data_IF_925636592293
#
_entry.id   IF_925636592293
#
_cell.length_a   1.000
_cell.length_b   1.000
_cell.length_c   1.000
_cell.angle_alpha   90.00
_cell.angle_beta   90.00
_cell.angle_gamma   90.00
#
_symmetry.space_group_name_H-M   'P 1'
#
loop_
_entity.id
_entity.type
_entity.pdbx_description
1 polymer ?
#
# COMPACT_ATOMS: atom_id res chain seq x y z
N UNK A 1 6.69 7.34 6.65
CA UNK A 1 6.45 6.09 6.53
C UNK A 1 6.10 5.53 5.20
N UNK A 2 5.27 6.35 4.61
CA UNK A 2 4.96 6.09 2.98
C UNK A 2 6.46 5.84 2.27
N UNK A 3 7.02 6.97 1.81
CA UNK A 3 8.49 7.14 1.65
C UNK A 3 9.28 5.59 1.99
N UNK A 4 9.19 5.62 3.03
CA UNK A 4 9.78 3.83 3.30
C UNK A 4 9.65 2.51 2.53
N UNK A 5 7.93 2.77 2.69
CA UNK A 5 7.29 1.31 1.60
C UNK A 5 7.78 1.76 0.68
N UNK A 6 7.58 3.21 0.08
CA UNK A 6 7.56 3.33 -1.80
C UNK A 6 8.45 2.61 -2.51
N UNK A 7 9.82 3.37 -1.38
CA UNK A 7 10.98 2.77 -1.68
C UNK A 7 11.32 1.35 -1.64
N UNK A 8 11.30 0.59 -1.02
CA UNK A 8 10.95 -0.80 -1.02
C UNK A 8 10.15 -1.52 -1.75
N UNK A 9 9.24 -0.92 -2.45
CA UNK A 9 8.35 -1.50 -3.37
C UNK A 9 8.81 -1.32 -4.92
N UNK A 10 10.15 0.17 -4.94
CA UNK A 10 10.43 0.17 -6.21
C UNK A 10 10.79 -1.01 -6.93
N UNK A 11 11.54 -1.91 -6.55
CA UNK A 11 12.30 -3.11 -6.41
C UNK A 11 11.05 -4.08 -7.96
N UNK A 12 9.67 -3.62 -7.38
CA UNK A 12 8.54 -4.51 -7.91
C UNK A 12 8.20 -3.86 -9.54
N UNK A 13 9.08 -4.01 -10.63
CA UNK A 13 9.08 -3.55 -11.69
C UNK A 13 7.62 -3.37 -12.27
N UNK A 14 7.15 -4.26 -11.81
CA UNK A 14 5.35 -4.05 -12.51
C UNK A 14 5.03 -2.90 -12.05
N UNK A 15 5.03 -2.48 -10.65
CA UNK A 15 4.63 -0.92 -9.86
C UNK A 15 5.76 0.57 -9.98
N UNK A 16 7.18 0.08 -10.59
CA UNK A 16 7.72 1.15 -11.22
C UNK A 16 6.94 2.30 -11.72
N UNK A 17 6.81 3.55 -10.41
CA UNK A 17 6.57 4.90 -10.56
C UNK A 17 5.11 4.85 -10.10
N UNK A 18 4.46 4.02 -10.14
CA UNK A 18 2.82 3.70 -10.05
C UNK A 18 2.57 3.40 -8.29
N UNK A 19 3.48 3.97 -7.37
CA UNK A 19 3.33 3.80 -5.94
C UNK A 19 2.95 5.03 -5.62
N UNK A 20 1.77 5.81 -5.06
CA UNK A 20 0.78 6.32 -4.64
C UNK A 20 0.45 6.58 -3.58
N UNK A 21 0.29 7.71 -2.50
CA UNK A 21 -0.34 8.25 -1.58
C UNK A 21 -1.92 7.93 -0.89
N UNK A 22 -2.42 7.83 0.20
CA UNK A 22 -3.46 7.43 0.18
C UNK A 22 -4.55 8.78 -0.16
N UNK A 23 -3.59 9.80 0.03
CA UNK A 23 -4.41 11.33 -0.66
C UNK A 23 -4.81 10.99 -2.24
N UNK A 24 -3.97 10.93 -3.15
CA UNK A 24 -4.41 10.02 -4.05
C UNK A 24 -5.56 9.09 -4.64
N UNK A 25 -5.64 8.52 -3.85
CA UNK A 25 -6.70 7.59 -3.63
C UNK A 25 -7.84 8.36 -3.50
N UNK A 26 -7.82 8.61 -2.29
CA UNK A 26 -9.22 9.65 -2.27
C UNK A 26 -9.64 10.56 -2.73
N UNK A 27 -8.83 11.44 -3.77
CA UNK A 27 -9.41 12.42 -4.62
C UNK A 27 -9.80 11.77 -5.74
N UNK A 28 -8.92 10.41 -6.05
CA UNK A 28 -9.60 9.32 -7.17
C UNK A 28 -11.32 9.01 -6.80
N UNK A 29 -11.11 8.44 -5.55
CA UNK A 29 -12.30 7.91 -4.79
C UNK A 29 -13.53 9.35 -4.81
N UNK A 30 -13.27 10.38 -4.55
CA UNK A 30 -14.11 11.40 -4.66
C UNK A 30 -14.21 11.60 -6.25
N UNK A 31 -13.89 11.81 -7.02
CA UNK A 31 -13.82 11.50 -8.71
C UNK A 31 -14.82 10.56 -9.14
N UNK A 32 -15.24 9.66 -8.16
CA UNK A 32 -15.39 8.24 -9.20
C UNK A 32 -14.61 7.68 -9.86
N UNK A 33 -13.32 7.59 -9.98
CA UNK A 33 -12.43 7.41 -11.06
C UNK A 33 -11.68 6.14 -10.39
N UNK A 34 -11.30 5.04 -11.70
CA UNK A 34 -10.37 4.35 -11.19
C UNK A 34 -8.57 4.48 -11.57
N UNK A 35 -7.75 4.08 -11.23
CA UNK A 35 -6.15 4.26 -12.10
C UNK A 35 -6.43 3.96 -13.52
N UNK A 36 -6.08 5.10 -14.19
CA UNK A 36 -5.74 5.17 -15.59
C UNK A 36 -4.73 3.68 -15.98
N UNK A 37 -3.70 4.13 -15.12
CA UNK A 37 -2.63 2.80 -15.91
C UNK A 37 -2.72 1.91 -14.51
N UNK A 38 -2.17 0.49 -14.98
CA UNK A 38 -2.54 -0.44 -14.19
C UNK A 38 -1.28 -1.44 -14.54
N UNK A 39 -0.68 -2.17 -13.48
CA UNK A 39 -0.74 -2.25 -11.97
C UNK A 39 -0.67 -0.71 -11.66
N UNK A 40 -1.12 -1.14 -10.33
CA UNK A 40 -0.85 0.85 -9.65
C UNK A 40 -0.84 0.18 -8.28
N UNK A 41 -0.47 0.93 -6.63
CA UNK A 41 -0.24 0.86 -5.61
C UNK A 41 -0.73 1.65 -4.86
N UNK A 42 -1.29 1.74 -3.93
CA UNK A 42 -1.50 2.81 -3.00
C UNK A 42 -1.05 2.18 -2.07
N UNK A 43 -0.46 3.45 -0.95
CA UNK A 43 0.06 2.56 0.72
C UNK A 43 -1.07 3.53 1.37
N UNK A 44 -1.53 3.32 2.40
CA UNK A 44 -2.63 3.70 3.24
C UNK A 44 -2.29 3.36 4.83
N UNK A 45 -2.00 4.47 5.46
CA UNK A 45 -1.95 4.59 7.13
C UNK A 45 -3.62 3.47 7.66
N UNK A 46 -3.12 2.57 8.30
CA UNK A 46 -4.37 2.03 8.36
C UNK A 46 -4.71 2.08 10.29
N UNK A 47 -3.30 2.11 10.82
CA UNK A 47 -3.70 2.70 12.03
C UNK A 47 -2.20 2.98 13.13
N UNK A 48 -2.49 3.50 13.86
CA UNK A 48 -1.25 3.48 15.05
C UNK A 48 -1.18 2.82 16.47
N UNK A 49 -0.52 2.35 17.03
CA UNK A 49 -0.62 1.59 18.32
C UNK A 49 0.65 1.91 19.02
N UNK A 50 0.09 2.18 20.50
CA UNK A 50 1.08 2.70 21.50
C UNK A 50 1.47 1.16 21.89
N UNK A 51 2.82 0.81 22.17
CA UNK A 51 3.45 -0.25 23.10
C UNK A 51 3.39 0.03 24.81
N UNK A 52 4.28 -0.93 25.05
CA UNK A 52 4.51 -1.30 27.27
C UNK A 52 5.17 0.71 26.67
N UNK A 53 4.94 1.65 28.03
CA UNK A 53 5.52 2.60 28.04
C UNK A 53 6.23 2.15 28.99
N UNK A 54 7.91 2.89 29.32
CA UNK A 54 8.48 2.86 30.56
C UNK A 54 9.26 4.05 30.39
N UNK A 55 8.55 4.40 32.09
CA UNK A 55 9.41 5.22 32.40
C UNK A 55 10.01 5.46 33.69
N UNK A 56 11.43 6.01 33.50
CA UNK A 56 12.77 6.07 34.27
C UNK A 56 14.01 7.43 34.29
N UNK A 57 13.62 7.46 35.81
CA UNK A 57 14.36 9.00 36.03
C UNK A 57 13.94 9.97 35.37
N UNK A 58 12.82 10.32 34.92
CA UNK A 58 11.48 11.15 34.13
C UNK A 58 12.17 11.35 33.00
N UNK A 59 12.71 10.11 32.01
CA UNK A 59 12.77 9.89 30.55
C UNK A 59 11.52 9.20 30.61
N UNK A 60 10.21 9.21 29.57
CA UNK A 60 9.06 8.40 28.94
C UNK A 60 9.68 7.82 27.94
N UNK A 61 9.48 6.32 27.45
CA UNK A 61 9.67 6.13 26.39
C UNK A 61 8.50 4.92 25.58
N UNK A 62 7.72 5.15 24.90
CA UNK A 62 7.44 3.91 23.78
C UNK A 62 7.57 3.41 22.66
N UNK A 63 7.83 2.49 22.25
CA UNK A 63 7.22 2.12 21.28
C UNK A 63 6.09 2.38 20.44
N UNK A 64 6.65 2.22 18.94
CA UNK A 64 5.09 2.71 18.39
C UNK A 64 4.96 1.73 16.74
N UNK A 65 4.04 1.19 16.89
CA UNK A 65 3.68 0.30 15.87
C UNK A 65 2.47 0.91 14.79
N UNK A 66 3.28 1.30 13.59
CA UNK A 66 2.05 1.83 12.69
C UNK A 66 1.69 0.69 11.89
N UNK A 67 1.01 0.41 11.35
CA UNK A 67 0.07 -0.71 10.32
C UNK A 67 -0.23 0.42 9.17
N UNK A 68 0.14 -0.15 7.67
CA UNK A 68 0.46 0.18 6.42
C UNK A 68 -0.10 -0.82 6.03
N UNK A 69 -1.28 -0.33 4.77
CA UNK A 69 -2.14 -1.60 4.21
C UNK A 69 -0.88 -0.78 2.33
N UNK A 70 -1.55 -1.62 1.25
CA UNK A 70 -0.80 -1.85 0.08
C UNK A 70 -2.19 -2.36 -0.54
N UNK A 71 -3.05 -1.34 -1.18
CA UNK A 71 -3.83 -1.75 -2.33
C UNK A 71 -3.60 -1.80 -3.66
N UNK A 72 -3.65 -2.30 -3.78
CA UNK A 72 -3.25 -3.18 -5.87
C UNK A 72 -4.50 -2.81 -6.20
N UNK A 73 -4.37 -1.97 -7.60
CA UNK A 73 -5.06 -2.37 -8.93
C UNK A 73 -4.98 -2.91 -9.86
N UNK A 74 -5.43 -3.77 -10.49
CA UNK A 74 -5.13 -4.46 -11.97
C UNK A 74 -6.22 -4.70 -12.46
N UNK A 75 -6.04 -4.20 -13.95
CA UNK A 75 -7.37 -4.23 -14.92
C UNK A 75 -6.79 -5.17 -16.01
N UNK A 76 -8.07 -5.85 -16.38
CA UNK A 76 -8.00 -7.21 -17.30
C UNK A 76 -8.97 -6.35 -18.45
N UNK A 77 -8.57 -5.93 -19.62
CA UNK A 77 -9.56 -5.92 -20.61
C UNK A 77 -10.51 -7.31 -21.43
N UNK A 78 -12.08 -6.67 -21.03
CA UNK A 78 -13.00 -7.80 -21.14
C UNK A 78 -13.30 -8.81 -20.19
N UNK A 79 -12.50 -8.46 -19.17
CA UNK A 79 -12.63 -9.31 -17.83
C UNK A 79 -14.07 -9.12 -16.68
N UNK A 80 -15.51 -8.75 -17.13
CA UNK A 80 -16.20 -8.34 -16.36
C UNK A 80 -16.58 -9.57 -15.45
N UNK A 81 -16.15 -10.23 -14.91
CA UNK A 81 -16.32 -11.24 -13.45
C UNK A 81 -15.07 -11.15 -12.46
N UNK A 82 -13.58 -10.39 -12.94
CA UNK A 82 -12.64 -9.89 -12.75
C UNK A 82 -11.80 -11.12 -12.47
N UNK A 83 -11.83 -12.53 -12.98
CA UNK A 83 -11.53 -13.78 -12.88
C UNK A 83 -9.85 -13.29 -13.18
N UNK A 84 -9.82 -13.07 -14.79
CA UNK A 84 -8.33 -12.58 -15.17
C UNK A 84 -7.41 -11.73 -14.46
N UNK A 85 -8.07 -10.39 -14.20
CA UNK A 85 -8.03 -9.51 -12.79
C UNK A 85 -6.93 -10.12 -11.71
N UNK A 86 -8.26 -11.28 -10.59
CA UNK A 86 -7.10 -11.96 -10.06
C UNK A 86 -6.08 -12.74 -10.05
N UNK A 87 -6.26 -13.82 -11.12
CA UNK A 87 -4.75 -14.06 -11.81
C UNK A 87 -3.50 -13.65 -11.68
N UNK A 88 -3.91 -12.43 -12.06
CA UNK A 88 -2.99 -11.68 -12.00
C UNK A 88 -2.01 -10.40 -11.22
N UNK A 89 -2.90 -10.62 -10.22
CA UNK A 89 -3.45 -10.00 -9.02
C UNK A 89 -2.70 -10.72 -7.69
N UNK A 90 -2.59 -12.30 -7.55
CA UNK A 90 -1.81 -12.93 -6.62
C UNK A 90 -0.94 -13.25 -6.84
N UNK A 91 0.27 -13.27 -7.81
CA UNK A 91 1.63 -13.07 -8.33
C UNK A 91 2.48 -11.36 -7.60
N UNK A 92 1.54 -10.31 -8.06
CA UNK A 92 1.56 -9.18 -7.74
C UNK A 92 1.73 -9.07 -6.03
N UNK A 93 0.50 -9.52 -5.21
CA UNK A 93 0.72 -9.34 -4.17
C UNK A 93 1.83 -9.91 -3.49
N UNK A 94 1.95 -11.36 -4.12
CA UNK A 94 2.74 -12.24 -3.39
C UNK A 94 4.54 -11.35 -3.67
N UNK A 95 4.48 -10.82 -4.62
CA UNK A 95 5.92 -9.86 -4.89
C UNK A 95 6.06 -8.35 -3.92
N UNK A 96 4.89 -7.90 -3.71
CA UNK A 96 4.65 -6.75 -2.95
C UNK A 96 5.61 -7.49 -0.98
N UNK A 97 4.56 -8.64 -1.13
CA UNK A 97 4.24 -9.15 0.29
C UNK A 97 5.97 -9.08 0.28
N UNK A 98 6.79 -9.88 -0.51
CA UNK A 98 8.31 -10.66 -0.35
C UNK A 98 8.93 -8.89 -0.17
N UNK A 99 8.48 -7.99 -0.34
CA UNK A 99 9.62 -6.55 -0.31
C UNK A 99 9.33 -5.69 0.86
N UNK A 100 8.38 -6.35 1.94
CA UNK A 100 7.74 -5.62 3.23
C UNK A 100 8.21 -6.14 4.04
#
# INVERSE_FOLDING_TARGET
MFEAVRDRLADVTALAGRIEPAARLSDMMARNQLPQVTPAAFVLPLGLRGGRADAAAGLFRQALTETLGVVLFVRSAGDATGARATEQLVPLRNAVIRRI
#
